data_IF_290429436058
#
_entry.id   IF_290429436058
#
_cell.length_a   1.000
_cell.length_b   1.000
_cell.length_c   1.000
_cell.angle_alpha   90.00
_cell.angle_beta   90.00
_cell.angle_gamma   90.00
#
_symmetry.space_group_name_H-M   'P 1'
#
loop_
_entity.id
_entity.type
_entity.pdbx_description
1 polymer ?
#
# COMPACT_ATOMS: atom_id res chain seq x y z
N UNK A 1 -4.59 9.25 15.30
CA UNK A 1 -3.14 9.16 16.24
C UNK A 1 -3.07 10.10 16.96
N UNK A 2 -1.87 9.91 18.09
CA UNK A 2 -1.95 9.75 19.60
C UNK A 2 -1.25 11.58 19.30
N UNK A 3 -1.43 12.50 19.69
CA UNK A 3 -0.58 13.35 20.09
C UNK A 3 1.11 12.97 20.56
N UNK A 4 1.84 13.20 19.93
CA UNK A 4 3.59 13.06 20.64
C UNK A 4 3.84 11.72 19.83
N UNK A 5 3.43 10.50 18.64
CA UNK A 5 4.20 9.66 18.18
C UNK A 5 5.11 9.78 17.14
N UNK A 6 6.06 9.21 17.65
CA UNK A 6 7.16 9.12 16.55
C UNK A 6 7.22 8.47 15.45
N UNK A 7 6.99 9.45 14.27
CA UNK A 7 7.12 8.99 12.84
C UNK A 7 7.87 8.90 12.07
N UNK A 8 8.04 7.67 11.56
CA UNK A 8 9.23 7.53 11.02
C UNK A 8 9.10 7.01 9.53
N UNK A 9 10.17 7.46 8.78
CA UNK A 9 10.29 6.36 7.03
C UNK A 9 11.23 6.02 7.17
N UNK A 10 11.37 4.38 6.64
CA UNK A 10 12.41 3.71 6.22
C UNK A 10 12.25 2.94 5.00
N UNK A 11 13.29 3.10 4.30
CA UNK A 11 13.60 2.43 3.08
C UNK A 11 14.30 1.42 3.03
N UNK A 12 14.33 0.14 2.66
CA UNK A 12 14.85 -1.60 2.80
C UNK A 12 14.31 -2.55 2.29
N UNK A 13 14.84 -3.59 2.39
CA UNK A 13 14.36 -5.04 1.69
C UNK A 13 14.01 -5.76 2.81
N UNK A 14 12.73 -6.45 2.15
CA UNK A 14 12.34 -7.15 3.45
C UNK A 14 13.50 -8.69 3.71
N UNK A 15 13.16 -9.45 4.66
CA UNK A 15 14.17 -9.73 5.37
C UNK A 15 13.67 -11.14 4.91
N UNK A 16 12.25 -11.46 4.79
CA UNK A 16 11.53 -12.51 4.75
C UNK A 16 10.34 -12.00 4.43
N UNK A 17 9.09 -13.07 3.78
CA UNK A 17 8.73 -12.61 3.77
C UNK A 17 7.24 -12.31 4.11
N UNK A 18 6.30 -11.75 4.50
CA UNK A 18 5.25 -11.14 5.67
C UNK A 18 4.38 -12.26 5.72
N UNK A 19 4.49 -12.20 7.21
CA UNK A 19 3.36 -13.15 8.16
C UNK A 19 2.37 -12.61 8.11
N UNK A 20 1.35 -13.27 7.42
CA UNK A 20 -0.33 -12.55 7.91
C UNK A 20 -0.64 -14.19 8.70
N UNK A 21 -1.04 -13.15 9.88
CA UNK A 21 -2.07 -13.96 10.71
C UNK A 21 -2.97 -13.09 11.14
N UNK A 22 -4.37 -13.81 11.63
CA UNK A 22 -5.58 -13.26 12.13
C UNK A 22 -5.64 -13.45 14.00
N UNK A 23 -6.34 -12.28 14.45
CA UNK A 23 -6.22 -12.09 15.39
C UNK A 23 -7.44 -12.93 16.37
N UNK A 24 -7.88 -13.23 17.37
CA UNK A 24 -8.95 -14.12 18.11
C UNK A 24 -10.71 -13.15 17.56
N UNK A 25 -10.25 -11.40 17.17
CA UNK A 25 -11.31 -11.11 16.88
C UNK A 25 -11.57 -10.99 15.47
N UNK A 26 -10.71 -11.61 14.72
CA UNK A 26 -10.53 -11.80 13.56
C UNK A 26 -10.45 -11.06 12.25
N UNK A 27 -9.17 -9.94 13.24
CA UNK A 27 -8.60 -8.58 11.84
C UNK A 27 -7.61 -9.22 11.84
N UNK A 28 -7.35 -8.62 10.50
CA UNK A 28 -5.96 -9.31 9.86
C UNK A 28 -4.68 -8.44 10.32
N UNK A 29 -3.26 -9.28 10.69
CA UNK A 29 -2.10 -8.20 11.09
C UNK A 29 -1.00 -8.99 10.00
N UNK A 30 -0.60 -8.17 9.77
CA UNK A 30 0.88 -8.99 8.45
C UNK A 30 2.06 -8.20 9.22
N UNK A 31 2.96 -9.64 9.62
CA UNK A 31 4.20 -9.05 10.24
C UNK A 31 5.53 -9.25 9.48
N UNK A 32 6.39 -8.36 9.23
CA UNK A 32 7.65 -8.46 7.78
C UNK A 32 8.42 -7.96 9.15
N UNK A 33 10.35 -8.20 8.56
CA UNK A 33 11.18 -7.29 8.91
C UNK A 33 12.08 -6.31 7.67
N UNK A 34 12.26 -5.42 7.70
CA UNK A 34 13.12 -4.71 6.70
C UNK A 34 14.16 -3.87 7.47
N UNK A 35 15.03 -4.98 6.47
CA UNK A 35 16.41 -4.30 6.96
C UNK A 35 17.21 -2.88 5.25
N UNK A 36 17.24 -2.06 6.47
CA UNK A 36 17.82 -0.71 5.94
C UNK A 36 19.03 -0.64 6.34
N UNK A 37 20.08 -0.74 5.06
CA UNK A 37 21.81 -0.76 4.76
C UNK A 37 22.59 0.60 4.18
N UNK A 38 23.10 1.22 4.72
CA UNK A 38 23.22 2.76 4.34
C UNK A 38 25.13 2.62 3.57
N UNK A 39 25.23 2.68 2.53
CA UNK A 39 26.00 2.51 1.50
C UNK A 39 26.84 3.83 1.76
N UNK A 40 28.09 3.94 1.56
CA UNK A 40 29.15 5.04 1.59
C UNK A 40 29.91 4.55 0.57
N UNK A 41 30.77 5.77 0.41
CA UNK A 41 31.90 5.32 -0.39
C UNK A 41 32.92 5.50 0.64
N UNK A 42 34.09 4.33 0.52
CA UNK A 42 35.23 4.79 1.26
C UNK A 42 36.41 5.58 0.86
N UNK A 43 36.52 6.62 1.35
CA UNK A 43 37.43 8.11 0.57
C UNK A 43 38.99 7.34 0.43
N UNK A 44 39.55 5.82 0.98
CA UNK A 44 41.08 5.23 0.32
C UNK A 44 40.86 4.38 -0.73
N UNK A 45 39.75 3.78 -0.37
CA UNK A 45 39.76 2.98 -2.13
C UNK A 45 38.96 3.24 -2.88
N UNK A 46 38.42 4.31 -2.67
CA UNK A 46 37.08 4.83 -4.01
C UNK A 46 35.84 3.94 -4.10
N UNK A 47 35.96 2.98 -2.77
CA UNK A 47 35.07 1.66 -3.72
C UNK A 47 33.93 2.13 -2.42
N UNK A 48 32.42 1.66 -3.03
CA UNK A 48 30.88 1.92 -2.12
C UNK A 48 31.30 0.16 -1.12
N UNK A 49 31.27 0.71 0.04
CA UNK A 49 31.11 -0.32 1.04
C UNK A 49 29.56 -0.18 1.60
N UNK A 50 29.12 -1.21 2.23
CA UNK A 50 27.90 -1.43 3.12
C UNK A 50 28.34 -0.83 4.30
N UNK A 51 26.97 -0.16 5.12
CA UNK A 51 27.57 0.34 6.26
C UNK A 51 26.89 -0.97 7.05
N UNK A 52 26.42 -0.80 8.95
CA UNK A 52 25.87 -1.41 10.03
C UNK A 52 24.38 -1.42 9.37
N UNK A 53 23.85 -2.42 8.82
CA UNK A 53 22.25 -2.53 8.49
C UNK A 53 21.16 -2.16 10.12
N UNK A 54 20.49 -1.51 9.93
CA UNK A 54 19.36 -1.55 10.98
C UNK A 54 17.73 -2.34 10.64
N UNK A 55 17.62 -3.10 11.22
CA UNK A 55 16.68 -3.88 11.25
C UNK A 55 15.17 -3.97 11.80
N UNK A 56 13.93 -3.35 11.78
CA UNK A 56 12.93 -2.98 12.59
C UNK A 56 12.20 -3.90 11.71
N UNK A 57 11.34 -4.59 12.97
CA UNK A 57 10.20 -5.17 12.47
C UNK A 57 8.45 -4.23 12.58
N UNK A 58 7.98 -5.05 11.43
CA UNK A 58 6.64 -3.89 11.39
C UNK A 58 5.41 -4.73 11.03
N UNK A 59 4.50 -3.54 11.61
CA UNK A 59 3.46 -4.57 11.91
C UNK A 59 2.22 -3.67 10.94
N UNK A 60 1.61 -4.27 10.25
CA UNK A 60 0.45 -3.69 9.49
C UNK A 60 -1.03 -4.37 9.92
N UNK A 61 -2.30 -4.05 9.67
CA UNK A 61 -3.30 -3.84 10.29
C UNK A 61 -4.37 -4.13 9.31
N UNK A 62 -5.62 -5.03 8.90
CA UNK A 62 -6.49 -4.53 8.74
C UNK A 62 -6.03 -5.42 7.25
N UNK A 63 -6.99 -4.42 6.46
CA UNK A 63 -7.00 -4.82 4.71
C UNK A 63 -5.48 -4.51 4.12
N UNK A 64 -4.79 -4.08 4.74
CA UNK A 64 -3.51 -3.46 4.31
C UNK A 64 -2.31 -4.51 4.50
N UNK A 65 -2.77 -5.44 5.01
CA UNK A 65 -2.08 -6.58 5.81
C UNK A 65 -2.31 -7.53 5.41
N UNK A 66 -3.48 -7.88 4.69
CA UNK A 66 -3.49 -9.13 3.70
C UNK A 66 -3.00 -8.62 2.27
N UNK A 67 -3.23 -7.02 1.67
CA UNK A 67 -2.86 -6.29 0.62
C UNK A 67 -1.12 -7.14 0.41
N UNK A 68 -0.58 -6.52 2.00
CA UNK A 68 1.06 -6.53 1.67
C UNK A 68 1.17 -7.71 1.68
N UNK A 69 1.08 -9.33 2.60
CA UNK A 69 1.29 -10.44 2.07
C UNK A 69 0.70 -11.10 0.92
N UNK A 70 -0.11 -10.38 -0.04
CA UNK A 70 -0.12 -11.07 -0.81
C UNK A 70 0.89 -10.10 -2.48
N UNK A 71 0.85 -9.05 -2.16
CA UNK A 71 2.28 -8.13 -3.05
C UNK A 71 3.37 -8.48 -2.73
N UNK A 72 3.73 -8.27 -1.32
CA UNK A 72 5.32 -7.83 -1.00
C UNK A 72 5.84 -9.66 -0.60
N UNK A 73 7.50 -9.32 -1.45
CA UNK A 73 8.32 -10.80 -1.19
C UNK A 73 9.18 -10.26 -0.56
N UNK A 74 9.99 -11.11 0.22
CA UNK A 74 11.92 -11.31 0.08
C UNK A 74 12.11 -10.83 -0.46
N UNK A 75 13.18 -9.85 0.13
CA UNK A 75 14.32 -9.43 -0.94
C UNK A 75 13.60 -8.09 -1.78
N UNK A 76 11.92 -7.73 -1.57
CA UNK A 76 11.65 -6.51 -2.58
C UNK A 76 12.35 -5.49 -1.43
N UNK A 77 12.10 -4.25 -2.26
CA UNK A 77 12.75 -3.46 -1.80
C UNK A 77 11.41 -2.24 -1.70
N UNK A 78 11.27 -1.96 -0.52
CA UNK A 78 9.68 -1.34 -0.05
C UNK A 78 10.26 0.18 0.70
N UNK A 79 9.33 0.86 0.83
CA UNK A 79 8.94 2.31 1.31
C UNK A 79 7.96 2.04 2.47
N UNK A 80 8.42 2.29 3.88
CA UNK A 80 7.69 2.16 5.04
C UNK A 80 7.45 3.36 5.93
N UNK A 81 5.96 3.97 6.13
CA UNK A 81 5.89 5.00 6.76
C UNK A 81 5.13 4.63 7.86
N UNK A 82 4.99 4.92 9.24
CA UNK A 82 4.25 4.67 9.83
C UNK A 82 5.05 5.07 11.42
N UNK A 83 4.58 4.27 12.60
CA UNK A 83 4.60 4.98 13.99
C UNK A 83 5.95 4.19 14.64
N UNK A 84 6.98 4.66 15.09
CA UNK A 84 7.84 3.89 16.03
C UNK A 84 6.99 3.50 17.65
N UNK A 85 7.45 2.60 17.67
CA UNK A 85 6.70 1.80 19.19
C UNK A 85 8.06 1.16 19.74
N UNK A 86 8.26 1.10 21.18
CA UNK A 86 9.31 0.46 21.56
C UNK A 86 8.47 -0.49 22.62
N UNK A 87 8.50 -1.69 22.88
CA UNK A 87 8.01 -2.48 23.94
C UNK A 87 8.99 -3.25 24.35
N UNK A 88 8.92 -3.41 25.65
CA UNK A 88 9.69 -3.95 26.86
C UNK A 88 8.64 -5.28 27.05
N UNK A 89 9.72 -6.42 27.19
CA UNK A 89 9.01 -7.43 28.03
C UNK A 89 9.97 -7.93 28.64
N UNK A 90 9.76 -9.17 29.40
CA UNK A 90 10.66 -9.93 29.97
C UNK A 90 10.79 -11.41 29.85
N UNK A 91 12.04 -12.03 29.57
CA UNK A 91 12.39 -12.65 29.43
C UNK A 91 11.74 -14.08 30.37
N UNK A 92 12.04 -14.97 30.01
CA UNK A 92 11.68 -16.39 31.06
C UNK A 92 13.08 -16.71 31.87
N UNK A 93 13.47 -16.11 31.68
CA UNK A 93 15.08 -16.11 32.38
C UNK A 93 15.33 -14.69 33.83
N UNK A 94 13.72 -13.89 33.25
CA UNK A 94 13.68 -12.50 34.25
C UNK A 94 14.24 -11.38 33.31
N UNK A 95 15.30 -11.87 32.17
CA UNK A 95 16.01 -10.38 31.42
C UNK A 95 14.96 -9.56 31.18
N UNK A 96 15.14 -8.06 31.60
CA UNK A 96 14.23 -7.11 30.64
C UNK A 96 15.09 -6.88 29.27
N UNK A 97 13.75 -6.84 27.96
CA UNK A 97 14.51 -7.27 26.83
C UNK A 97 13.59 -5.82 26.07
N UNK A 98 14.09 -4.98 25.32
CA UNK A 98 13.24 -3.81 24.82
C UNK A 98 13.74 -4.09 23.24
N UNK A 99 12.58 -3.87 22.76
CA UNK A 99 12.46 -4.09 20.91
C UNK A 99 11.90 -2.61 21.04
N UNK A 100 12.34 -2.65 19.34
CA UNK A 100 11.86 -1.39 18.35
C UNK A 100 10.44 -2.25 17.42
N UNK A 101 9.79 -1.65 17.52
CA UNK A 101 8.84 -2.12 16.14
C UNK A 101 7.77 -0.78 15.32
N UNK A 102 7.78 -1.10 14.02
CA UNK A 102 7.16 0.21 13.57
C UNK A 102 5.62 -0.26 13.51
N UNK A 103 4.61 0.75 13.72
CA UNK A 103 3.40 0.43 13.62
C UNK A 103 2.58 0.91 11.89
N UNK A 104 2.82 0.33 11.04
CA UNK A 104 3.22 0.93 9.89
C UNK A 104 1.45 1.46 9.36
N UNK A 105 1.55 2.94 9.38
CA UNK A 105 0.42 3.64 8.55
C UNK A 105 0.23 3.13 7.02
N UNK A 106 1.47 3.32 6.51
CA UNK A 106 1.97 3.22 4.72
C UNK A 106 2.52 2.13 3.99
N UNK A 107 2.60 1.37 3.05
CA UNK A 107 3.97 0.77 2.89
C UNK A 107 3.72 0.56 1.28
N UNK A 108 4.96 0.24 0.32
CA UNK A 108 5.03 0.21 -0.83
C UNK A 108 6.03 -0.26 -1.37
N UNK A 109 5.60 -0.81 -2.58
CA UNK A 109 7.40 -1.48 -3.19
C UNK A 109 8.13 -0.09 -3.31
N UNK A 110 9.44 -0.04 -3.57
CA UNK A 110 10.27 1.23 -4.06
C UNK A 110 10.46 0.86 -5.76
N UNK A 111 10.11 2.05 -6.48
CA UNK A 111 9.97 1.98 -7.60
C UNK A 111 11.83 2.26 -8.13
N UNK A 112 12.47 2.43 -7.17
CA UNK A 112 13.83 2.91 -7.48
C UNK A 112 14.45 1.94 -8.68
N UNK A 113 14.48 0.46 -8.53
CA UNK A 113 15.12 -0.79 -9.18
C UNK A 113 14.23 -1.48 -9.49
N UNK A 114 12.62 -1.20 -9.63
CA UNK A 114 11.86 -2.24 -10.09
C UNK A 114 10.82 -1.33 -10.54
N UNK A 115 9.67 -1.96 -11.59
CA UNK A 115 8.31 -1.79 -11.73
C UNK A 115 7.33 -2.48 -11.52
N UNK A 116 5.84 -1.46 -10.61
CA UNK A 116 4.70 -2.74 -9.74
C UNK A 116 3.59 -2.16 -10.89
N UNK A 117 2.49 -3.18 -10.92
CA UNK A 117 1.48 -2.89 -11.32
C UNK A 117 0.25 -2.79 -10.09
N UNK A 118 -0.30 -2.10 -10.50
CA UNK A 118 -1.10 -1.79 -9.19
C UNK A 118 -2.49 -2.14 -9.65
N UNK A 119 -3.04 -2.96 -8.67
CA UNK A 119 -4.20 -3.12 -8.78
C UNK A 119 -5.60 -2.46 -7.93
N UNK A 120 -6.38 -2.43 -8.22
CA UNK A 120 -7.36 -0.99 -7.39
C UNK A 120 -7.88 -2.43 -6.85
N UNK A 121 -7.97 -2.91 -4.91
CA UNK A 121 -9.21 -3.44 -4.37
C UNK A 121 -10.33 -3.01 -4.36
N UNK A 122 -11.40 -3.65 -5.31
CA UNK A 122 -12.10 -3.17 -4.71
C UNK A 122 -13.35 -3.12 -3.69
N UNK A 123 -13.28 -2.18 -2.85
CA UNK A 123 -14.03 -2.07 -1.82
C UNK A 123 -15.67 -2.46 -2.12
N UNK A 124 -16.09 -3.58 -1.92
CA UNK A 124 -17.42 -3.95 -2.01
C UNK A 124 -17.95 -2.86 -0.97
N UNK A 125 -18.40 -1.51 -1.36
CA UNK A 125 -19.18 -1.16 -0.50
C UNK A 125 -20.48 -1.77 -0.01
N UNK A 126 -20.47 -2.85 1.60
CA UNK A 126 -21.45 -3.71 1.77
C UNK A 126 -22.71 -2.36 1.79
N UNK A 127 -23.63 -2.99 0.76
CA UNK A 127 -24.80 -2.52 0.42
C UNK A 127 -25.78 -2.59 1.16
N UNK A 128 -26.26 -1.35 2.41
CA UNK A 128 -27.45 -1.35 2.73
C UNK A 128 -28.69 -1.35 1.51
N UNK A 129 -28.48 -2.89 1.44
CA UNK A 129 -30.28 -3.24 0.93
C UNK A 129 -31.16 -3.67 1.95
N UNK A 130 -31.87 -2.37 2.37
CA UNK A 130 -32.85 -2.22 2.91
C UNK A 130 -34.33 -2.62 1.89
N UNK A 131 -34.94 -3.82 2.03
CA UNK A 131 -35.67 -4.36 1.57
C UNK A 131 -37.03 -3.53 1.94
N UNK A 132 -37.49 -3.64 0.83
CA UNK A 132 -39.04 -2.63 0.99
C UNK A 132 -39.61 -3.37 0.14
N UNK A 133 -40.89 -4.64 0.48
CA UNK A 133 -42.15 -5.46 0.08
C UNK A 133 -42.57 -4.81 -0.81
N UNK A 134 -43.42 -5.57 -1.34
CA UNK A 134 -44.65 -5.80 -1.70
C UNK A 134 -45.48 -5.16 -2.81
N UNK A 135 -46.04 -5.93 -3.58
CA UNK A 135 -47.47 -5.82 -3.91
C UNK A 135 -47.48 -5.87 -5.40
N UNK A 136 -48.68 -6.71 -5.84
CA UNK A 136 -49.18 -6.60 -7.13
C UNK A 136 -50.05 -6.08 -7.66
N UNK A 137 -49.75 -5.61 -9.05
CA UNK A 137 -51.46 -5.39 -9.78
C UNK A 137 -50.85 -5.63 -11.17
N UNK A 138 -51.94 -6.36 -11.25
CA UNK A 138 -52.08 -7.26 -12.92
C UNK A 138 -52.97 -5.82 -13.64
N UNK A 139 -52.77 -5.96 -14.67
CA UNK A 139 -53.45 -5.56 -15.93
C UNK A 139 -53.17 -4.26 -17.39
N UNK A 140 -53.12 -4.11 -18.13
CA UNK A 140 -53.29 -3.80 -19.47
C UNK A 140 -52.79 -3.67 -20.37
N UNK A 141 -52.53 -4.10 -21.61
CA UNK A 141 -52.70 -3.80 -22.94
C UNK A 141 -52.38 -2.68 -23.41
N UNK A 142 -51.32 -2.53 -24.80
CA UNK A 142 -51.73 -1.64 -25.82
C UNK A 142 -50.76 -0.42 -26.09
N UNK A 143 -50.27 -0.15 -27.25
CA UNK A 143 -50.00 0.62 -28.01
C UNK A 143 -48.31 1.02 -28.47
N UNK A 144 -48.70 0.91 -29.71
CA UNK A 144 -47.33 0.95 -30.41
C UNK A 144 -46.81 2.60 -30.32
N UNK A 145 -45.72 2.75 -30.41
CA UNK A 145 -45.37 4.16 -31.33
C UNK A 145 -43.69 5.18 -31.01
N UNK A 146 -42.99 4.67 -31.61
CA UNK A 146 -41.90 5.61 -31.88
C UNK A 146 -41.26 6.43 -31.61
N UNK A 147 -39.46 6.65 -31.98
CA UNK A 147 -38.49 7.83 -31.91
C UNK A 147 -37.94 8.08 -30.67
N UNK A 148 -36.74 7.77 -30.81
CA UNK A 148 -35.50 8.42 -30.84
C UNK A 148 -35.19 9.02 -29.57
N UNK A 149 -34.47 9.12 -28.98
CA UNK A 149 -33.96 10.15 -27.60
C UNK A 149 -32.82 9.55 -26.99
N UNK A 150 -31.58 10.23 -27.56
CA UNK A 150 -30.21 9.96 -26.95
C UNK A 150 -30.42 10.98 -25.68
N UNK A 151 -29.91 10.04 -24.84
CA UNK A 151 -29.69 10.61 -23.17
C UNK A 151 -28.11 10.09 -23.07
N UNK A 152 -27.21 10.58 -23.42
CA UNK A 152 -25.54 10.06 -22.63
C UNK A 152 -25.50 10.26 -21.34
N UNK A 153 -25.48 9.11 -20.89
CA UNK A 153 -24.94 8.72 -19.38
C UNK A 153 -23.20 9.27 -19.39
N UNK A 154 -22.96 10.39 -18.83
CA UNK A 154 -21.57 11.42 -18.28
C UNK A 154 -21.27 9.92 -18.05
N UNK A 155 -19.87 9.62 -18.73
CA UNK A 155 -19.04 8.81 -18.21
C UNK A 155 -18.26 9.71 -17.20
N UNK A 156 -18.11 9.54 -15.70
CA UNK A 156 -17.18 10.19 -14.60
C UNK A 156 -15.55 10.42 -15.40
N UNK A 157 -15.01 10.71 -16.21
CA UNK A 157 -13.66 11.55 -16.83
C UNK A 157 -13.22 11.09 -15.32
N UNK A 158 -11.95 9.93 -15.76
CA UNK A 158 -10.93 9.57 -14.59
C UNK A 158 -9.70 10.75 -14.81
N UNK A 159 -9.49 11.70 -13.57
CA UNK A 159 -8.85 12.47 -13.56
C UNK A 159 -7.13 12.32 -14.33
N UNK A 160 -7.08 10.69 -14.84
CA UNK A 160 -5.81 10.21 -14.49
C UNK A 160 -5.55 9.79 -16.40
N UNK A 161 -6.95 9.71 -17.00
CA UNK A 161 -7.01 9.82 -18.31
C UNK A 161 -6.93 10.15 -19.51
N UNK A 162 -6.62 11.54 -18.72
CA UNK A 162 -6.25 12.94 -20.12
C UNK A 162 -4.71 13.03 -20.48
N UNK A 163 -3.79 12.50 -20.02
CA UNK A 163 -2.71 12.92 -20.57
C UNK A 163 -1.61 11.81 -21.09
N UNK A 164 -2.29 10.85 -22.03
CA UNK A 164 -1.33 10.01 -23.13
C UNK A 164 -1.54 10.50 -24.34
N UNK A 165 -1.43 11.69 -24.54
CA UNK A 165 -1.90 12.26 -26.14
C UNK A 165 -1.42 13.62 -26.27
N UNK A 166 -0.06 13.86 -26.13
CA UNK A 166 1.04 14.71 -26.66
C UNK A 166 2.53 15.02 -26.43
N UNK A 167 3.15 13.76 -26.82
CA UNK A 167 4.61 14.25 -26.34
C UNK A 167 4.78 13.46 -28.03
N UNK A 168 4.53 14.46 -28.61
CA UNK A 168 5.06 14.62 -30.35
C UNK A 168 6.23 15.71 -30.81
N UNK A 169 7.53 15.28 -31.34
CA UNK A 169 8.52 16.53 -31.66
C UNK A 169 8.51 17.57 -31.03
N UNK A 170 9.85 17.69 -30.60
CA UNK A 170 10.81 18.59 -31.00
C UNK A 170 11.46 20.19 -30.10
N UNK A 171 12.17 18.99 -29.65
CA UNK A 171 13.28 20.36 -29.51
C UNK A 171 14.51 19.19 -28.46
N UNK A 172 16.08 19.45 -29.37
CA UNK A 172 16.91 19.12 -28.59
C UNK A 172 17.15 19.97 -27.56
N UNK A 173 17.58 20.15 -26.72
CA UNK A 173 18.07 20.95 -25.92
C UNK A 173 19.08 19.97 -25.08
N UNK A 174 20.18 20.37 -25.07
CA UNK A 174 21.41 19.91 -24.37
C UNK A 174 21.62 20.52 -23.24
N UNK A 175 21.77 19.82 -22.29
CA UNK A 175 22.00 20.72 -20.89
C UNK A 175 23.41 21.31 -21.05
N UNK A 176 23.93 22.15 -20.43
CA UNK A 176 25.46 22.84 -20.28
C UNK A 176 25.96 22.58 -19.59
N UNK A 177 26.92 21.11 -19.28
CA UNK A 177 28.25 20.87 -18.30
C UNK A 177 28.37 18.91 -18.49
#
# INVERSE_FOLDING_TARGET
MAAGDTQITIAGNLVDDPELRYTPTGQAVAKFRVASTPRFRDNASGEWKDGDSLFLTCNVWRQAAENVAESLQRGMRVIVYGRLRQRSYETREGEKRTVYEVEVDDVGPSMRNASAKVTKSNRSSGGFGGGSGGSSGSGGSGGSGGSSGSGGGRAQEDPWAADAGSFGEGASDEPPF
#
